data_IF_936519119884
#
_entry.id   IF_936519119884
#
_cell.length_a   1.000
_cell.length_b   1.000
_cell.length_c   1.000
_cell.angle_alpha   90.00
_cell.angle_beta   90.00
_cell.angle_gamma   90.00
#
_symmetry.space_group_name_H-M   'P 1'
#
loop_
_entity.id
_entity.type
_entity.pdbx_description
1 polymer ?
#
# COMPACT_ATOMS: atom_id res chain seq x y z
N UNK A 1 -6.27 8.50 9.84
CA UNK A 1 -5.46 7.94 8.54
C UNK A 1 -6.59 6.78 8.39
N UNK A 2 -7.12 6.57 7.64
CA UNK A 2 -8.30 5.80 7.36
C UNK A 2 -7.87 4.39 7.03
N UNK A 3 -8.21 3.32 7.41
CA UNK A 3 -8.01 2.15 6.65
C UNK A 3 -8.85 1.34 5.98
N UNK A 4 -8.64 1.59 4.71
CA UNK A 4 -9.68 1.10 3.58
C UNK A 4 -9.28 -0.56 3.43
N UNK A 5 -10.32 -1.25 3.96
CA UNK A 5 -10.44 -2.83 3.57
C UNK A 5 -11.18 -3.86 2.56
N UNK A 6 -10.07 -4.28 1.34
CA UNK A 6 -10.95 -4.52 0.11
C UNK A 6 -11.60 -5.71 0.38
N UNK A 7 -12.47 -5.81 -0.71
CA UNK A 7 -13.00 -7.16 -1.25
C UNK A 7 -12.11 -8.04 -0.97
N UNK A 8 -12.21 -9.16 -1.19
CA UNK A 8 -11.27 -10.76 -1.57
C UNK A 8 -11.50 -10.43 -2.95
N UNK A 9 -10.20 -10.56 -3.37
CA UNK A 9 -10.30 -10.85 -4.75
C UNK A 9 -10.82 -12.05 -5.49
N UNK A 10 -10.53 -12.89 -4.76
CA UNK A 10 -11.06 -14.23 -5.09
C UNK A 10 -12.78 -15.18 -4.72
N UNK A 11 -13.60 -14.28 -3.39
CA UNK A 11 -14.07 -14.42 -3.30
C UNK A 11 -15.67 -13.27 -3.01
N UNK A 12 -15.11 -12.15 -3.09
CA UNK A 12 -15.71 -10.89 -3.20
C UNK A 12 -15.92 -10.59 -1.23
N UNK A 13 -15.75 -11.42 -0.55
CA UNK A 13 -16.23 -11.14 0.89
C UNK A 13 -15.24 -9.84 1.39
N UNK A 14 -15.81 -9.34 2.47
CA UNK A 14 -14.88 -8.01 3.11
C UNK A 14 -13.62 -8.72 3.75
N UNK A 15 -12.74 -8.43 3.34
CA UNK A 15 -11.34 -8.87 4.18
C UNK A 15 -11.22 -7.99 5.73
N UNK A 16 -10.77 -8.64 6.57
CA UNK A 16 -9.84 -8.38 7.67
C UNK A 16 -8.18 -7.66 7.49
N UNK A 17 -8.22 -6.91 8.28
CA UNK A 17 -6.56 -6.11 8.38
C UNK A 17 -6.09 -7.14 9.23
N UNK A 18 -5.30 -8.22 8.94
CA UNK A 18 -4.10 -9.00 9.42
C UNK A 18 -2.63 -8.42 10.10
N UNK A 19 -2.01 -7.43 9.44
CA UNK A 19 -1.15 -6.77 9.80
C UNK A 19 -0.54 -5.33 8.64
N UNK A 20 0.10 -4.67 9.52
CA UNK A 20 0.67 -3.47 9.00
C UNK A 20 2.37 -3.90 9.01
N UNK A 21 3.22 -3.67 7.97
CA UNK A 21 4.39 -3.99 8.33
C UNK A 21 5.09 -2.38 7.72
N UNK A 22 5.64 -2.18 8.05
CA UNK A 22 6.16 -0.54 7.77
C UNK A 22 7.45 -0.92 6.41
N UNK A 23 7.05 -0.15 5.76
CA UNK A 23 7.98 0.06 4.72
C UNK A 23 9.02 1.16 4.53
N UNK A 24 10.47 0.67 4.06
CA UNK A 24 11.28 1.60 3.63
C UNK A 24 10.75 2.80 2.82
N UNK A 25 11.09 4.13 3.24
CA UNK A 25 10.74 5.21 2.61
C UNK A 25 9.26 5.87 2.00
N UNK A 26 8.74 5.46 3.64
CA UNK A 26 7.05 6.40 3.66
C UNK A 26 5.83 5.11 2.87
N UNK A 27 6.03 4.08 3.04
CA UNK A 27 4.67 3.35 2.40
C UNK A 27 4.32 2.10 3.73
N UNK A 28 3.44 1.69 3.92
CA UNK A 28 3.25 1.02 4.71
C UNK A 28 2.61 -0.64 3.63
N UNK A 29 3.40 -1.35 4.59
CA UNK A 29 2.24 -3.11 3.50
C UNK A 29 1.41 -3.54 4.27
N UNK A 30 0.60 -3.49 3.77
CA UNK A 30 -0.93 -3.98 4.89
C UNK A 30 -1.41 -5.14 4.32
N UNK A 31 -1.29 -6.26 5.37
CA UNK A 31 -1.85 -7.53 4.88
C UNK A 31 -3.25 -8.07 5.43
N UNK A 32 -3.70 -8.24 4.29
CA UNK A 32 -5.60 -8.59 4.64
C UNK A 32 -5.66 -9.96 4.31
N UNK A 33 -6.34 -10.36 5.53
CA UNK A 33 -6.98 -11.85 5.22
C UNK A 33 -8.33 -11.92 5.07
N UNK A 34 -9.17 -12.87 4.57
CA UNK A 34 -10.17 -13.04 3.67
C UNK A 34 -10.72 -14.01 5.29
N UNK A 35 -11.60 -14.05 6.11
CA UNK A 35 -12.19 -14.80 6.46
C UNK A 35 -13.35 -16.12 6.23
N UNK A 36 -13.42 -16.13 4.93
CA UNK A 36 -14.49 -17.32 4.21
C UNK A 36 -13.51 -17.77 3.21
N UNK A 37 -12.48 -17.57 3.07
CA UNK A 37 -11.56 -18.41 2.40
C UNK A 37 -10.29 -18.62 2.19
N UNK A 38 -9.81 -17.81 3.35
CA UNK A 38 -8.62 -18.11 4.12
C UNK A 38 -6.54 -17.33 2.81
N UNK A 39 -7.59 -16.93 1.43
CA UNK A 39 -7.22 -15.68 1.33
C UNK A 39 -6.18 -15.30 1.69
N UNK A 40 -5.54 -14.31 1.16
CA UNK A 40 -4.19 -13.60 2.04
C UNK A 40 -3.97 -12.72 0.46
N UNK A 41 -3.61 -11.34 0.76
CA UNK A 41 -3.77 -10.35 0.05
C UNK A 41 -3.19 -9.20 0.48
N UNK A 42 -1.86 -8.80 -0.20
CA UNK A 42 -1.19 -7.63 0.45
C UNK A 42 -1.50 -6.58 -0.23
N UNK A 43 -1.30 -4.97 0.58
CA UNK A 43 -1.25 -3.61 -0.85
C UNK A 43 -0.37 -2.71 0.35
N UNK A 44 0.13 -2.07 -0.98
CA UNK A 44 1.40 -1.04 -0.80
C UNK A 44 0.28 0.27 -0.68
N UNK A 45 0.46 0.71 0.84
CA UNK A 45 -0.01 2.01 0.66
C UNK A 45 0.90 3.39 1.14
N UNK A 46 0.89 4.52 0.56
CA UNK A 46 1.97 5.17 0.74
C UNK A 46 0.97 5.95 1.96
N UNK A 47 2.42 6.50 2.77
CA UNK A 47 1.74 7.11 4.11
C UNK A 47 2.33 8.69 3.88
N UNK A 48 3.36 9.50 2.99
CA UNK A 48 3.55 10.57 2.30
C UNK A 48 2.43 10.71 0.96
N UNK A 49 1.55 11.70 1.27
CA UNK A 49 0.75 12.25 0.20
C UNK A 49 1.80 12.41 -0.65
N UNK A 50 1.55 11.56 -2.07
CA UNK A 50 1.93 11.35 -3.43
C UNK A 50 2.43 12.34 -3.90
N UNK A 51 1.78 13.60 -3.70
CA UNK A 51 2.44 15.21 -4.43
C UNK A 51 3.36 15.45 -3.27
N UNK A 52 3.31 15.23 -2.16
CA UNK A 52 4.48 15.89 -1.55
C UNK A 52 5.83 15.02 -1.24
N UNK A 53 5.68 14.21 -2.08
CA UNK A 53 6.79 12.77 -2.02
C UNK A 53 8.04 13.28 -2.51
N UNK A 54 9.10 13.12 -2.45
CA UNK A 54 11.05 13.46 -2.46
C UNK A 54 10.46 12.97 -3.98
N UNK A 55 10.29 11.68 -4.01
CA UNK A 55 9.86 11.09 -5.70
C UNK A 55 9.32 11.53 -6.78
N UNK A 56 7.85 12.33 -6.06
CA UNK A 56 7.43 13.46 -7.39
C UNK A 56 7.95 14.62 -7.49
N UNK A 57 8.60 14.65 -6.02
CA UNK A 57 9.24 16.35 -6.12
C UNK A 57 10.08 16.13 -7.57
N UNK A 58 11.04 15.61 -6.81
CA UNK A 58 11.96 15.49 -7.91
C UNK A 58 11.99 14.89 -9.54
N UNK A 59 10.53 14.57 -9.75
CA UNK A 59 9.95 14.40 -11.29
C UNK A 59 9.27 15.67 -12.02
N UNK A 60 9.06 16.14 -10.92
CA UNK A 60 8.07 17.34 -11.19
C UNK A 60 9.51 18.66 -11.18
N UNK A 61 10.53 18.07 -10.53
CA UNK A 61 11.93 19.31 -11.09
C UNK A 61 12.88 18.80 -12.34
N UNK A 62 12.76 17.33 -13.00
CA UNK A 62 13.59 16.82 -13.66
C UNK A 62 14.77 16.25 -13.01
N UNK A 63 14.53 16.25 -11.72
CA UNK A 63 15.85 15.20 -10.95
C UNK A 63 15.29 13.97 -10.96
N UNK A 64 14.50 13.17 -11.41
CA UNK A 64 14.40 11.44 -11.31
C UNK A 64 16.52 11.12 -11.64
N UNK A 65 16.55 10.12 -11.10
CA UNK A 65 17.54 9.69 -11.67
C UNK A 65 16.91 7.74 -11.97
N UNK A 66 18.22 7.49 -12.76
CA UNK A 66 17.47 5.87 -13.38
C UNK A 66 18.22 5.09 -12.19
N UNK A 67 17.30 4.16 -11.81
CA UNK A 67 17.81 2.64 -10.91
C UNK A 67 19.02 2.10 -11.55
N UNK A 68 19.28 2.18 -10.59
CA UNK A 68 20.92 1.38 -10.08
C UNK A 68 20.72 -0.09 -10.07
#
# INVERSE_FOLDING_TARGET
MIIVRPLCPACQTRTMLARITPGPLGFDIRTFECPACDHVHQTVVELIDPMKSPRTNAWLRGQLQAPT
#
